data_IF_978889410597
#
_entry.id   IF_978889410597
#
_cell.length_a   1.000
_cell.length_b   1.000
_cell.length_c   1.000
_cell.angle_alpha   90.00
_cell.angle_beta   90.00
_cell.angle_gamma   90.00
#
_symmetry.space_group_name_H-M   'P 1'
#
loop_
_entity.id
_entity.type
_entity.pdbx_description
1 polymer ?
#
# COMPACT_ATOMS: atom_id res chain seq x y z
N UNK A 1 19.59 2.52 4.09
CA UNK A 1 18.56 3.40 4.47
C UNK A 1 17.07 2.67 3.93
N UNK A 2 16.38 2.27 4.47
CA UNK A 2 15.00 0.96 4.32
C UNK A 2 14.09 2.16 3.64
N UNK A 3 13.37 1.88 2.37
CA UNK A 3 12.06 2.28 1.87
C UNK A 3 10.81 1.55 3.13
N UNK A 4 9.89 2.49 3.11
CA UNK A 4 8.73 1.73 4.12
C UNK A 4 7.23 2.31 3.24
N UNK A 5 6.64 1.20 3.20
CA UNK A 5 5.28 1.89 1.86
C UNK A 5 3.95 1.95 3.18
N UNK A 6 2.83 2.80 2.10
CA UNK A 6 1.65 2.97 2.63
C UNK A 6 0.90 2.46 0.87
N UNK A 7 -0.24 2.26 1.28
CA UNK A 7 -0.97 1.10 0.18
C UNK A 7 -2.20 2.48 0.24
N UNK A 8 -2.55 3.12 -0.48
CA UNK A 8 -4.37 3.52 -0.60
C UNK A 8 -4.62 3.09 -1.52
N UNK A 9 -5.82 2.25 -1.19
CA UNK A 9 -6.05 0.79 -2.08
C UNK A 9 -7.66 1.47 -2.82
N UNK A 10 -8.04 1.46 -3.90
CA UNK A 10 -9.04 1.71 -4.40
C UNK A 10 -9.90 0.41 -4.78
N UNK A 11 -10.74 0.43 -5.15
CA UNK A 11 -11.68 -0.65 -6.41
C UNK A 11 -12.38 0.14 -7.13
N UNK A 12 -12.73 -0.80 -8.47
CA UNK A 12 -13.33 -0.26 -9.57
C UNK A 12 -14.92 -0.74 -9.26
N UNK A 13 -15.67 0.09 -8.62
CA UNK A 13 -17.02 1.14 -8.43
C UNK A 13 -17.90 0.69 -9.61
N UNK A 14 -17.27 1.47 -10.91
CA UNK A 14 -18.22 1.74 -11.51
C UNK A 14 -18.32 0.30 -12.87
N UNK A 15 -17.51 -0.80 -12.51
CA UNK A 15 -17.65 -1.97 -12.63
C UNK A 15 -18.47 -3.16 -11.70
N UNK A 16 -17.84 -3.52 -10.46
CA UNK A 16 -18.16 -4.32 -9.67
C UNK A 16 -19.16 -3.60 -8.11
N UNK A 17 -19.40 -4.45 -8.23
CA UNK A 17 -20.96 -3.98 -6.37
C UNK A 17 -19.91 -4.10 -5.17
N UNK A 18 -19.04 -4.92 -5.21
CA UNK A 18 -18.08 -4.78 -3.79
C UNK A 18 -16.56 -4.74 -4.43
N UNK A 19 -15.96 -4.72 -2.90
CA UNK A 19 -14.31 -4.94 -2.75
C UNK A 19 -14.25 -6.54 -3.18
N UNK A 20 -14.87 -7.14 -2.59
CA UNK A 20 -14.74 -8.50 -2.68
C UNK A 20 -15.12 -9.14 -3.93
N UNK A 21 -15.53 -8.59 -5.01
CA UNK A 21 -15.96 -9.16 -6.14
C UNK A 21 -14.54 -8.33 -7.13
N UNK A 22 -14.38 -7.40 -6.79
CA UNK A 22 -13.06 -6.52 -7.57
C UNK A 22 -11.67 -7.17 -7.14
N UNK A 23 -11.40 -7.88 -6.21
CA UNK A 23 -10.36 -8.15 -5.48
C UNK A 23 -9.72 -9.46 -6.26
N UNK A 24 -10.44 -10.12 -7.60
CA UNK A 24 -9.93 -11.39 -8.14
C UNK A 24 -10.11 -10.63 -9.06
N UNK A 25 -10.23 -9.74 -10.25
CA UNK A 25 -10.33 -8.78 -11.38
C UNK A 25 -9.07 -8.39 -11.83
N UNK A 26 -8.94 -8.47 -12.80
CA UNK A 26 -7.62 -7.75 -13.22
C UNK A 26 -7.63 -6.28 -13.30
N UNK A 27 -8.65 -5.95 -13.18
CA UNK A 27 -9.09 -4.31 -13.70
C UNK A 27 -9.99 -3.80 -12.31
N UNK A 28 -10.17 -4.64 -11.15
CA UNK A 28 -10.63 -4.90 -10.23
C UNK A 28 -10.05 -3.63 -9.13
N UNK A 29 -8.62 -3.52 -9.12
CA UNK A 29 -8.59 -2.55 -8.18
C UNK A 29 -6.92 -1.57 -8.75
N UNK A 30 -6.56 -0.37 -7.63
CA UNK A 30 -5.82 0.92 -7.98
C UNK A 30 -5.73 1.24 -7.14
N UNK A 31 -4.06 0.96 -6.82
CA UNK A 31 -3.10 1.41 -5.71
C UNK A 31 -2.27 2.42 -5.83
N UNK A 32 -2.50 3.65 -4.96
CA UNK A 32 -1.51 4.46 -4.82
C UNK A 32 -1.03 4.09 -3.87
N UNK A 33 0.81 3.84 -3.48
CA UNK A 33 1.68 3.57 -3.18
C UNK A 33 2.21 4.72 -2.37
N UNK A 34 1.79 4.78 -1.36
CA UNK A 34 1.98 5.89 0.25
C UNK A 34 2.99 5.70 0.74
N UNK A 35 3.89 4.99 1.14
CA UNK A 35 4.82 4.85 2.69
C UNK A 35 3.67 5.27 3.70
N UNK A 36 3.40 4.14 4.86
CA UNK A 36 2.81 4.05 6.47
C UNK A 36 1.60 2.29 6.45
N UNK A 37 1.11 2.92 7.46
CA UNK A 37 0.20 1.90 7.97
C UNK A 37 -1.02 1.82 9.30
N UNK A 38 -2.13 1.68 9.19
CA UNK A 38 -3.23 1.66 10.90
C UNK A 38 -4.01 0.55 10.78
N UNK A 39 -4.24 0.38 11.77
CA UNK A 39 -5.28 -0.26 12.34
C UNK A 39 -6.59 0.15 12.48
N UNK A 40 -7.64 -0.35 12.52
CA UNK A 40 -9.07 0.32 12.94
C UNK A 40 -9.43 0.48 14.54
N UNK A 41 -9.78 1.74 14.59
CA UNK A 41 -10.33 2.46 15.54
C UNK A 41 -11.39 3.46 14.43
N UNK A 42 -12.82 3.60 15.30
CA UNK A 42 -13.18 4.88 14.95
C UNK A 42 -12.28 5.62 14.28
N UNK A 43 -12.06 5.91 13.15
CA UNK A 43 -10.90 6.72 12.01
C UNK A 43 -12.03 7.62 11.53
N UNK A 44 -12.62 8.86 11.86
CA UNK A 44 -13.62 9.58 10.73
C UNK A 44 -12.98 10.96 10.66
N UNK A 45 -13.14 11.39 10.09
CA UNK A 45 -12.94 12.74 9.54
C UNK A 45 -11.40 12.84 9.48
N UNK A 46 -10.94 11.89 8.64
CA UNK A 46 -9.36 11.96 7.73
C UNK A 46 -9.71 11.82 6.48
N UNK A 47 -8.83 12.89 6.06
CA UNK A 47 -8.72 13.10 4.26
C UNK A 47 -7.31 12.32 4.03
N UNK A 48 -6.70 10.86 3.47
CA UNK A 48 -5.92 10.44 3.07
C UNK A 48 -4.79 11.25 2.38
N UNK A 49 -5.63 12.19 1.16
CA UNK A 49 -4.91 13.23 0.33
C UNK A 49 -3.75 14.10 0.85
N UNK A 50 -4.04 14.08 2.14
CA UNK A 50 -3.00 14.98 3.14
C UNK A 50 -1.70 14.32 3.15
N UNK A 51 -1.22 12.83 3.18
CA UNK A 51 -0.38 12.31 2.56
C UNK A 51 0.46 11.99 1.57
N UNK A 52 -0.62 12.42 0.42
CA UNK A 52 0.38 12.65 -0.94
C UNK A 52 1.27 13.44 -0.89
N UNK A 53 2.45 13.34 -1.69
CA UNK A 53 3.56 14.26 -1.69
C UNK A 53 3.12 15.53 -2.73
N UNK A 54 3.86 16.36 -2.70
CA UNK A 54 3.36 17.60 -3.28
C UNK A 54 3.46 16.84 -5.02
N UNK A 55 4.27 16.89 -5.18
CA UNK A 55 3.92 16.35 -6.84
C UNK A 55 3.46 14.81 -7.07
N UNK A 56 2.56 14.67 -7.93
CA UNK A 56 1.82 13.19 -8.24
C UNK A 56 2.70 12.94 -9.36
N UNK A 57 3.39 13.04 -9.93
CA UNK A 57 4.30 12.62 -10.84
C UNK A 57 4.24 10.64 -10.58
N UNK A 58 4.08 10.24 -11.07
CA UNK A 58 3.85 8.43 -10.89
C UNK A 58 4.65 7.53 -12.19
N UNK A 59 5.33 6.53 -11.55
CA UNK A 59 4.53 4.93 -12.52
C UNK A 59 3.86 4.35 -12.28
N UNK A 60 3.09 3.73 -13.36
CA UNK A 60 2.50 2.81 -13.25
C UNK A 60 2.79 1.39 -14.03
N UNK A 61 2.20 0.30 -13.48
CA UNK A 61 2.05 -1.12 -14.09
C UNK A 61 1.80 -2.28 -13.48
N UNK A 62 0.58 -3.07 -14.42
CA UNK A 62 0.05 -4.39 -13.71
C UNK A 62 0.88 -4.93 -12.63
N UNK A 63 0.49 -5.51 -11.62
CA UNK A 63 0.99 -6.28 -10.92
C UNK A 63 0.04 -6.90 -9.60
N UNK A 64 0.64 -7.17 -8.21
CA UNK A 64 -0.74 -7.95 -7.43
C UNK A 64 -0.53 -7.78 -6.31
N UNK A 65 -0.94 -7.80 -5.06
CA UNK A 65 -0.71 -7.76 -3.54
C UNK A 65 0.58 -8.07 -3.48
N UNK A 66 0.90 -7.42 -2.72
CA UNK A 66 2.25 -7.61 -1.73
C UNK A 66 2.05 -8.55 -0.37
N UNK A 67 1.01 -9.15 -0.23
CA UNK A 67 1.04 -10.36 0.73
C UNK A 67 -0.47 -11.18 0.29
N UNK A 68 -0.14 -12.36 1.24
CA UNK A 68 -1.10 -13.38 0.15
C UNK A 68 -3.18 -13.03 0.69
N UNK A 69 -3.72 -13.28 -0.76
CA UNK A 69 -3.40 -13.95 -1.86
C UNK A 69 -2.72 -13.86 -3.00
N UNK A 70 -2.20 -12.49 -2.84
CA UNK A 70 -1.37 -12.19 -3.92
C UNK A 70 -1.96 -12.09 -5.69
N UNK A 71 -3.40 -11.86 -5.15
CA UNK A 71 -3.79 -11.57 -6.23
C UNK A 71 -3.40 -11.01 -7.49
N UNK A 72 -3.34 -10.62 -8.78
CA UNK A 72 -2.71 -10.19 -10.44
C UNK A 72 -3.75 -9.36 -10.57
N UNK A 73 -4.36 -8.71 -9.58
CA UNK A 73 -5.63 -7.75 -10.16
C UNK A 73 -4.76 -6.34 -9.31
N UNK A 74 -4.00 -5.84 -9.75
CA UNK A 74 -3.07 -4.57 -9.15
C UNK A 74 -3.32 -3.74 -10.10
N UNK A 75 -3.71 -2.09 -10.50
CA UNK A 75 -2.86 -1.31 -11.18
C UNK A 75 -2.06 -0.52 -10.08
N UNK A 76 -0.94 -0.82 -10.25
CA UNK A 76 0.27 0.49 -9.88
C UNK A 76 0.05 1.77 -9.82
N UNK A 77 0.21 2.69 -9.26
CA UNK A 77 0.66 3.79 -8.62
C UNK A 77 1.59 4.34 -8.16
N UNK A 78 2.65 4.49 -8.45
CA UNK A 78 3.88 4.59 -7.51
C UNK A 78 4.40 6.46 -7.53
N UNK A 79 4.17 7.35 -6.73
CA UNK A 79 4.59 8.12 -6.50
C UNK A 79 6.15 8.52 -6.73
N UNK A 80 6.81 9.74 -7.68
CA UNK A 80 7.82 9.53 -7.76
C UNK A 80 8.72 10.20 -6.46
N UNK A 81 8.17 11.26 -6.09
CA UNK A 81 8.27 12.36 -4.88
C UNK A 81 7.72 11.40 -3.32
N UNK A 82 8.88 11.27 -2.63
CA UNK A 82 8.68 10.68 -1.33
C UNK A 82 8.35 11.44 -0.37
N UNK A 83 7.31 11.15 0.85
CA UNK A 83 6.77 12.23 2.18
C UNK A 83 8.10 11.66 2.90
N UNK A 84 8.36 11.68 3.95
CA UNK A 84 9.29 11.97 5.46
C UNK A 84 8.52 11.43 6.40
N UNK A 85 9.36 10.43 7.00
CA UNK A 85 9.14 9.71 8.53
C UNK A 85 9.76 9.78 9.42
N UNK A 86 9.89 10.31 10.44
CA UNK A 86 10.93 10.27 11.53
C UNK A 86 11.14 8.71 12.06
N UNK A 87 12.41 9.13 12.51
CA UNK A 87 12.62 7.44 13.62
C UNK A 87 12.11 7.49 14.11
N UNK A 88 11.48 8.14 15.18
CA UNK A 88 10.42 8.27 16.71
C UNK A 88 9.08 7.57 15.58
N UNK A 89 8.31 8.06 14.84
CA UNK A 89 7.37 7.74 14.11
C UNK A 89 7.32 6.14 13.41
N UNK A 90 8.24 5.68 13.21
CA UNK A 90 8.68 4.94 12.87
C UNK A 90 8.99 3.64 14.05
N UNK A 91 9.65 4.34 14.84
CA UNK A 91 9.51 3.17 16.14
C UNK A 91 7.92 2.87 16.74
N UNK A 92 7.17 4.18 16.58
CA UNK A 92 6.15 3.55 16.84
C UNK A 92 5.23 2.37 16.26
N UNK A 93 5.30 2.31 14.42
CA UNK A 93 5.32 1.03 13.87
C UNK A 93 5.57 -0.34 14.30
N UNK A 94 7.12 -0.17 14.80
CA UNK A 94 7.35 -1.13 15.02
C UNK A 94 6.98 -1.85 16.59
N UNK A 95 6.63 -0.60 17.89
CA UNK A 95 5.53 -1.46 18.82
C UNK A 95 4.70 -2.34 18.65
N UNK A 96 3.70 -1.89 17.41
CA UNK A 96 2.62 -2.55 17.35
C UNK A 96 3.07 -3.85 17.53
N UNK A 97 1.70 -4.65 18.32
CA UNK A 97 1.94 -6.18 18.49
C UNK A 97 1.09 -6.81 17.62
N UNK A 98 2.07 -8.24 17.09
CA UNK A 98 0.78 -9.28 15.87
C UNK A 98 0.34 -10.17 16.17
N UNK A 99 0.60 -10.37 18.44
CA UNK A 99 0.10 -11.53 19.08
C UNK A 99 -1.32 -11.17 19.21
N UNK A 100 -1.82 -11.83 19.83
CA UNK A 100 -3.37 -11.67 20.72
C UNK A 100 -3.01 -11.07 22.14
N UNK A 101 -4.61 -10.73 22.83
CA UNK A 101 -3.90 -10.18 23.96
C UNK A 101 -4.20 -11.15 24.91
N UNK A 102 -3.36 -11.51 25.67
CA UNK A 102 -2.86 -12.54 26.35
C UNK A 102 -1.74 -13.18 26.50
N UNK A 103 -1.17 -12.97 25.02
CA UNK A 103 -0.14 -13.66 24.89
C UNK A 103 1.52 -13.38 24.87
N UNK A 104 2.61 -13.40 24.89
CA UNK A 104 3.88 -13.10 24.55
C UNK A 104 3.97 -12.14 23.79
N UNK A 105 4.23 -10.84 24.11
CA UNK A 105 4.05 -9.60 23.41
C UNK A 105 5.28 -9.73 21.71
N UNK A 106 5.10 -10.00 20.63
CA UNK A 106 6.03 -10.28 19.88
C UNK A 106 5.64 -8.49 18.76
N UNK A 107 6.63 -8.15 18.43
CA UNK A 107 6.41 -6.80 17.59
C UNK A 107 6.45 -7.15 16.35
N UNK A 108 6.07 -6.19 15.49
CA UNK A 108 6.00 -6.33 13.96
C UNK A 108 7.08 -5.81 13.72
N UNK A 109 8.15 -6.07 13.64
CA UNK A 109 9.80 -5.66 12.98
C UNK A 109 9.36 -5.12 11.85
N UNK A 110 9.02 -5.68 10.72
CA UNK A 110 8.58 -5.72 9.21
C UNK A 110 7.69 -6.35 8.82
N UNK A 111 7.26 -5.67 7.86
CA UNK A 111 6.10 -6.47 6.59
C UNK A 111 5.90 -6.45 5.42
N UNK A 112 7.36 -6.02 5.08
CA UNK A 112 7.82 -5.71 3.51
C UNK A 112 7.68 -6.73 3.03
N UNK A 113 7.63 -7.17 1.35
CA UNK A 113 7.48 -8.13 0.82
C UNK A 113 8.83 -7.42 -0.75
N UNK A 114 9.56 -8.75 -0.63
CA UNK A 114 10.73 -8.28 -1.54
C UNK A 114 10.68 -7.47 -3.21
N UNK A 115 10.92 -6.92 -3.92
CA UNK A 115 10.65 -6.90 -5.39
C UNK A 115 10.47 -8.25 -6.08
N UNK A 116 9.86 -8.76 -6.85
CA UNK A 116 9.53 -9.54 -7.57
C UNK A 116 10.02 -9.53 -9.02
N UNK A 117 10.55 -10.23 -9.81
CA UNK A 117 10.81 -10.59 -11.51
C UNK A 117 10.01 -9.46 -11.97
N UNK A 118 10.17 -8.76 -13.09
CA UNK A 118 9.21 -7.95 -14.15
C UNK A 118 8.83 -8.64 -15.18
N UNK A 119 8.92 -10.10 -15.51
CA UNK A 119 8.50 -10.95 -16.42
C UNK A 119 8.27 -10.12 -17.47
N UNK A 120 9.25 -9.52 -18.15
CA UNK A 120 8.40 -8.45 -20.01
C UNK A 120 7.46 -7.04 -19.01
N UNK A 121 7.11 -7.13 -18.16
CA UNK A 121 5.70 -6.05 -17.82
C UNK A 121 6.58 -4.88 -17.96
N UNK A 122 6.35 -3.74 -19.02
CA UNK A 122 6.51 -2.52 -19.18
C UNK A 122 6.27 -1.82 -17.69
N UNK A 123 6.77 -0.72 -16.99
CA UNK A 123 6.60 0.24 -16.33
C UNK A 123 6.29 1.53 -17.29
N UNK A 124 5.48 2.40 -17.07
CA UNK A 124 5.33 3.77 -17.56
C UNK A 124 5.50 4.34 -16.77
N UNK A 125 5.66 6.06 -17.08
CA UNK A 125 5.94 7.36 -16.19
C UNK A 125 5.00 7.90 -16.71
N UNK A 126 4.52 9.01 -15.89
CA UNK A 126 3.36 10.06 -16.28
C UNK A 126 4.55 11.21 -16.59
N UNK A 127 5.55 11.57 -16.42
CA UNK A 127 6.45 12.24 -16.37
C UNK A 127 7.38 12.01 -17.13
N UNK A 128 8.23 13.70 -18.16
CA UNK A 128 9.00 12.70 -19.59
C UNK A 128 10.33 13.22 -18.49
#
# INVERSE_FOLDING_TARGET
MMAKMLHIVHWNAAKYASIAEALSKADGLAIIAVLMKGKRAPFTNFDPSILLPSSLDYWTYPGSLTHPPLYESITWMVCKEHISVSSEQLAQFRSVLSNVEGENAVPILNNHRRPQPLKGRTVRASFL
#
